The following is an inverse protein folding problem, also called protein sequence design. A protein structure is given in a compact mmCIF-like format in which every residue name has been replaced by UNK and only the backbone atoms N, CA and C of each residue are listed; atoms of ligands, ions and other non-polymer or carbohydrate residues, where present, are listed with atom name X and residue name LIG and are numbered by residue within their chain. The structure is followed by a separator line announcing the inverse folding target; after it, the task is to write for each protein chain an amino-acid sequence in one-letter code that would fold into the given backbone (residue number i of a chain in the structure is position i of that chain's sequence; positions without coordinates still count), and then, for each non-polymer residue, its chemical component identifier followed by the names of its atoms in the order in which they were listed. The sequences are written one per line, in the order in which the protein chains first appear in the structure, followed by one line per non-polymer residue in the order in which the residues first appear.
data_IF_901466126574
#
_entry.id   IF_901466126574
#
_cell.length_a   1.000
_cell.length_b   1.000
_cell.length_c   1.000
_cell.angle_alpha   90.00
_cell.angle_beta   90.00
_cell.angle_gamma   90.00
#
_symmetry.space_group_name_H-M   'P 1'
#
loop_
_entity.id
_entity.type
_entity.pdbx_description
1 polymer ?
#
# COMPACT_ATOMS: atom_id res chain seq x y z
N UNK A 1 32.75 -20.31 39.62
CA UNK A 1 32.64 -20.19 37.71
C UNK A 1 32.63 -18.94 36.87
N UNK A 2 34.08 -18.84 36.07
CA UNK A 2 34.81 -18.27 36.04
C UNK A 2 34.12 -16.89 34.63
N UNK A 3 34.22 -15.98 34.73
CA UNK A 3 33.40 -15.46 33.91
C UNK A 3 33.95 -15.39 32.20
N UNK A 4 35.49 -15.55 32.10
CA UNK A 4 35.93 -15.79 30.89
C UNK A 4 35.58 -16.91 29.81
N UNK A 5 34.59 -17.84 30.99
CA UNK A 5 34.20 -18.91 29.99
C UNK A 5 33.30 -18.95 29.45
N UNK A 6 31.93 -17.95 29.68
CA UNK A 6 31.06 -17.74 29.50
C UNK A 6 31.17 -16.71 28.06
N UNK A 7 31.74 -15.96 27.99
CA UNK A 7 32.32 -14.85 26.88
C UNK A 7 33.01 -15.13 26.22
N UNK A 8 33.70 -16.78 26.03
CA UNK A 8 34.08 -17.51 25.03
C UNK A 8 33.31 -18.06 24.30
N UNK A 9 32.02 -18.85 24.96
CA UNK A 9 31.19 -19.22 24.68
C UNK A 9 30.30 -18.53 23.78
N UNK A 10 29.77 -17.24 23.81
CA UNK A 10 28.93 -16.31 23.40
C UNK A 10 29.36 -15.81 22.33
N UNK A 11 30.90 -15.47 22.24
CA UNK A 11 31.73 -15.22 21.14
C UNK A 11 31.93 -15.71 19.52
N UNK A 12 32.33 -17.16 19.91
CA UNK A 12 31.80 -18.38 19.27
C UNK A 12 30.31 -18.83 18.45
N UNK A 13 29.24 -18.70 19.27
CA UNK A 13 27.82 -18.56 18.91
C UNK A 13 27.25 -17.41 17.88
N UNK A 14 28.51 -16.36 18.38
CA UNK A 14 28.08 -15.02 17.27
C UNK A 14 28.78 -15.36 16.45
N UNK A 15 29.92 -15.87 15.99
CA UNK A 15 30.80 -15.55 14.90
C UNK A 15 30.12 -16.94 14.43
N UNK A 16 29.74 -17.97 14.70
CA UNK A 16 29.06 -18.77 13.41
C UNK A 16 28.00 -18.49 13.20
N UNK A 17 26.78 -17.89 13.83
CA UNK A 17 25.47 -17.20 13.85
C UNK A 17 25.91 -16.24 12.49
N UNK A 18 26.97 -15.52 12.86
CA UNK A 18 27.56 -14.22 11.92
C UNK A 18 27.63 -14.76 10.05
N UNK A 19 28.60 -16.33 10.55
CA UNK A 19 29.35 -17.34 9.20
C UNK A 19 27.97 -17.72 8.39
N UNK A 20 26.96 -18.34 9.49
CA UNK A 20 25.71 -19.03 8.91
C UNK A 20 24.83 -18.22 8.25
N UNK A 21 24.90 -16.60 8.54
CA UNK A 21 24.15 -15.59 7.77
C UNK A 21 24.65 -15.32 6.98
N UNK A 22 26.15 -14.95 6.63
CA UNK A 22 26.74 -15.01 5.95
C UNK A 22 26.92 -15.56 4.69
N UNK A 23 26.92 -17.19 4.92
CA UNK A 23 26.66 -18.47 3.59
C UNK A 23 25.37 -18.04 3.08
N UNK A 24 24.38 -17.72 3.81
CA UNK A 24 22.79 -17.78 3.76
C UNK A 24 22.51 -16.30 2.66
N UNK A 25 23.22 -15.13 3.03
CA UNK A 25 22.62 -14.54 2.58
C UNK A 25 23.61 -14.17 0.84
N UNK A 26 24.23 -14.83 0.39
CA UNK A 26 24.79 -15.42 -0.55
C UNK A 26 24.28 -15.82 -1.94
N UNK A 27 23.12 -16.69 -1.73
CA UNK A 27 22.10 -16.55 -2.12
C UNK A 27 20.78 -15.33 -3.40
N UNK A 28 21.62 -14.71 -3.30
CA UNK A 28 20.95 -13.66 -4.20
C UNK A 28 20.48 -14.36 -5.13
N UNK A 29 19.12 -15.12 -5.57
CA UNK A 29 18.31 -15.86 -6.78
C UNK A 29 18.79 -14.63 -7.42
N UNK A 30 18.93 -14.94 -8.82
CA UNK A 30 19.70 -14.21 -9.94
C UNK A 30 18.02 -13.53 -10.09
N UNK A 31 18.16 -12.09 -10.35
CA UNK A 31 16.94 -11.90 -11.17
C UNK A 31 16.30 -12.48 -12.40
N UNK A 32 15.13 -13.36 -11.73
CA UNK A 32 14.66 -14.74 -12.42
C UNK A 32 13.78 -13.79 -13.81
N UNK A 33 14.32 -14.17 -15.00
CA UNK A 33 13.41 -13.99 -16.00
C UNK A 33 12.03 -13.56 -15.81
N UNK A 34 11.77 -12.54 -16.35
CA UNK A 34 10.31 -11.82 -16.64
C UNK A 34 10.28 -10.74 -16.07
N UNK A 35 10.14 -9.26 -16.80
CA UNK A 35 10.63 -7.73 -16.18
C UNK A 35 9.36 -7.34 -15.26
N UNK A 36 8.98 -8.46 -14.15
CA UNK A 36 8.15 -8.07 -13.62
C UNK A 36 8.90 -7.32 -12.16
N UNK A 37 8.82 -6.77 -11.01
CA UNK A 37 9.02 -6.17 -10.38
C UNK A 37 9.29 -7.12 -9.12
N UNK A 38 10.36 -7.02 -8.09
CA UNK A 38 9.93 -7.88 -7.12
C UNK A 38 9.03 -7.60 -6.27
N UNK A 39 8.66 -8.08 -5.11
CA UNK A 39 7.98 -7.24 -3.74
C UNK A 39 8.47 -6.14 -3.20
N UNK A 40 10.17 -6.37 -3.03
CA UNK A 40 10.54 -5.02 -2.86
C UNK A 40 11.02 -4.40 -3.48
N UNK A 41 11.28 -4.70 -4.81
CA UNK A 41 11.57 -3.40 -5.57
C UNK A 41 10.32 -2.52 -5.93
N UNK A 42 8.77 -3.59 -5.75
CA UNK A 42 7.49 -2.62 -5.23
C UNK A 42 7.55 -1.46 -4.72
N UNK A 43 7.57 -1.96 -3.34
CA UNK A 43 7.92 -1.02 -2.46
C UNK A 43 9.26 -0.14 -2.26
N UNK A 44 9.67 -0.21 -2.59
CA UNK A 44 11.37 0.81 -2.98
C UNK A 44 11.42 1.84 -3.86
N UNK A 45 10.87 1.19 -4.66
CA UNK A 45 10.42 2.11 -6.24
C UNK A 45 9.29 2.72 -6.64
N UNK A 46 8.11 2.56 -5.87
CA UNK A 46 6.92 2.78 -6.09
C UNK A 46 6.84 4.58 -5.52
N UNK A 47 6.37 5.60 -6.55
CA UNK A 47 6.21 7.11 -5.96
C UNK A 47 4.66 7.83 -6.17
N UNK A 48 4.43 8.67 -5.98
CA UNK A 48 3.55 9.51 -6.58
C UNK A 48 3.31 10.32 -7.50
N UNK A 49 2.56 9.64 -8.49
CA UNK A 49 2.35 10.14 -9.92
C UNK A 49 1.18 11.12 -9.66
N UNK A 50 1.12 12.11 -10.33
CA UNK A 50 0.07 13.02 -10.71
C UNK A 50 0.07 13.50 -12.37
N UNK A 51 0.04 12.85 -13.19
CA UNK A 51 0.40 13.10 -14.43
C UNK A 51 -0.08 11.84 -14.87
N UNK A 52 -1.10 11.97 -15.82
CA UNK A 52 -1.50 10.56 -16.59
C UNK A 52 -1.78 10.92 -17.80
N UNK A 53 -1.33 9.35 -18.67
CA UNK A 53 -1.98 9.08 -19.97
C UNK A 53 -3.73 9.43 -20.00
N UNK A 54 -3.94 9.45 -21.16
CA UNK A 54 -5.91 9.94 -21.61
C UNK A 54 -5.77 8.37 -22.07
N UNK A 55 -6.22 6.79 -21.20
CA UNK A 55 -5.84 5.56 -21.43
C UNK A 55 -6.99 5.51 -20.58
N UNK A 56 -7.69 5.05 -20.73
CA UNK A 56 -8.68 3.95 -19.36
C UNK A 56 -7.99 2.67 -18.84
N UNK A 57 -8.56 2.68 -17.96
CA UNK A 57 -8.27 1.34 -16.91
C UNK A 57 -8.84 0.18 -17.30
N UNK A 58 -8.86 -0.26 -17.78
CA UNK A 58 -9.66 -1.68 -17.86
C UNK A 58 -9.89 -2.62 -16.75
N UNK A 59 -11.52 -2.93 -17.07
CA UNK A 59 -12.09 -3.83 -16.19
C UNK A 59 -11.62 -4.42 -15.24
N UNK A 60 -10.59 -5.55 -15.70
CA UNK A 60 -9.89 -6.64 -15.37
C UNK A 60 -8.48 -6.05 -14.18
N UNK A 61 -8.12 -5.05 -14.81
CA UNK A 61 -7.14 -4.06 -14.01
C UNK A 61 -7.69 -3.65 -12.43
N UNK A 62 -8.62 -2.90 -13.16
CA UNK A 62 -9.69 -2.86 -11.52
C UNK A 62 -9.87 -3.89 -10.54
N UNK A 63 -9.77 -5.02 -11.36
CA UNK A 63 -10.46 -5.83 -10.11
C UNK A 63 -9.24 -6.43 -9.37
N UNK A 64 -8.61 -6.14 -9.96
CA UNK A 64 -7.07 -7.15 -9.56
C UNK A 64 -6.21 -5.94 -8.77
N UNK A 65 -6.61 -4.57 -8.42
CA UNK A 65 -6.59 -3.31 -7.79
C UNK A 65 -7.07 -2.77 -6.39
N UNK A 66 -8.48 -3.75 -6.72
CA UNK A 66 -9.47 -3.71 -5.57
C UNK A 66 -9.15 -5.12 -4.47
N UNK A 67 -9.22 -6.23 -5.40
CA UNK A 67 -8.27 -7.44 -4.94
C UNK A 67 -7.48 -7.23 -4.08
N UNK A 68 -6.44 -6.91 -4.19
CA UNK A 68 -5.12 -6.25 -3.54
C UNK A 68 -5.24 -5.72 -2.90
N UNK A 69 -6.34 -4.38 -2.64
CA UNK A 69 -6.82 -3.58 -1.88
C UNK A 69 -7.46 -4.10 -0.62
N UNK A 70 -8.32 -5.13 -0.98
CA UNK A 70 -9.07 -6.21 0.37
C UNK A 70 -8.23 -7.13 0.86
N UNK A 71 -6.74 -7.51 0.31
CA UNK A 71 -6.10 -8.28 0.77
C UNK A 71 -5.53 -7.42 1.79
N UNK A 72 -5.52 -6.46 2.51
CA UNK A 72 -4.96 -5.86 3.41
C UNK A 72 -5.24 -6.62 4.87
N UNK A 73 -4.35 -6.43 5.94
CA UNK A 73 -4.65 -6.73 7.18
C UNK A 73 -6.12 -5.38 7.84
N UNK A 74 -6.61 -6.26 8.53
CA UNK A 74 -7.68 -5.14 9.08
C UNK A 74 -7.87 -5.56 10.77
N UNK A 75 -7.95 -4.86 12.09
CA UNK A 75 -8.45 -5.00 13.05
C UNK A 75 -9.14 -5.80 13.32
N UNK A 76 -8.86 -7.15 14.02
CA UNK A 76 -9.74 -8.35 14.54
C UNK A 76 -10.42 -8.77 12.72
N UNK A 77 -9.86 -8.66 11.78
CA UNK A 77 -10.63 -8.94 10.68
C UNK A 77 -11.68 -8.64 9.87
N UNK A 78 -12.28 -7.64 10.61
CA UNK A 78 -13.57 -6.67 10.83
C UNK A 78 -13.19 -6.28 9.37
N UNK A 79 -12.62 -6.09 8.08
CA UNK A 79 -12.75 -5.48 7.07
C UNK A 79 -13.58 -4.43 6.80
N UNK A 80 -13.68 -3.51 7.50
CA UNK A 80 -14.43 -2.00 7.35
C UNK A 80 -14.57 -1.44 6.62
N UNK A 81 -14.17 -1.60 5.01
CA UNK A 81 -13.61 -0.63 3.73
C UNK A 81 -14.82 -1.40 2.64
N UNK A 82 -15.38 0.19 2.35
CA UNK A 82 -15.96 0.05 0.54
C UNK A 82 -14.97 0.94 -0.15
N UNK A 83 -14.91 0.61 -1.64
CA UNK A 83 -14.39 1.25 -2.62
C UNK A 83 -15.70 1.55 -3.78
N UNK A 84 -15.39 3.22 -4.09
CA UNK A 84 -16.18 3.77 -4.76
C UNK A 84 -14.83 3.41 -6.10
N UNK A 85 -15.38 3.24 -6.76
CA UNK A 85 -14.74 3.38 -8.56
C UNK A 85 -15.55 4.44 -9.11
N UNK A 86 -14.73 5.65 -9.52
CA UNK A 86 -15.06 6.36 -10.68
C UNK A 86 -14.15 6.65 -12.06
N UNK A 87 -15.03 6.38 -12.70
CA UNK A 87 -14.55 6.44 -14.29
C UNK A 87 -14.72 7.59 -15.18
N UNK A 88 -16.23 8.17 -14.76
CA UNK A 88 -16.76 9.54 -15.52
C UNK A 88 -16.07 10.32 -15.31
N UNK A 89 -15.94 11.14 -16.44
CA UNK A 89 -15.13 12.40 -16.52
C UNK A 89 -15.70 13.32 -15.96
N UNK A 90 -16.80 13.41 -16.12
CA UNK A 90 -17.62 15.18 -15.02
C UNK A 90 -17.51 14.76 -13.56
N UNK A 91 -17.76 13.22 -13.02
CA UNK A 91 -17.35 13.49 -11.53
C UNK A 91 -16.43 13.67 -11.25
N UNK A 92 -15.04 13.03 -11.86
CA UNK A 92 -13.60 13.21 -11.72
C UNK A 92 -12.98 14.60 -11.58
N UNK A 93 -13.87 15.29 -12.64
CA UNK A 93 -14.06 16.88 -12.46
C UNK A 93 -14.30 17.55 -11.27
N UNK A 94 -15.88 17.38 -10.94
CA UNK A 94 -16.23 17.28 -9.78
C UNK A 94 -15.61 17.06 -8.60
N UNK A 95 -14.56 15.74 -8.81
CA UNK A 95 -13.93 15.73 -7.47
C UNK A 95 -12.68 16.24 -7.01
N UNK A 96 -11.73 16.42 -8.51
CA UNK A 96 -10.82 17.63 -8.33
C UNK A 96 -11.55 19.23 -8.03
N UNK A 97 -12.28 19.24 -8.42
CA UNK A 97 -13.15 20.87 -7.74
C UNK A 97 -13.30 20.86 -6.44
N UNK A 98 -13.84 19.77 -5.69
CA UNK A 98 -13.76 19.82 -4.39
C UNK A 98 -13.02 19.24 -3.20
N UNK A 99 -12.10 18.70 -4.07
CA UNK A 99 -10.79 18.58 -3.24
C UNK A 99 -9.46 19.66 -3.77
N UNK A 100 -9.16 19.87 -2.18
CA UNK A 100 -7.87 20.93 -2.46
C UNK A 100 -6.80 20.42 -3.20
N UNK A 101 -6.21 19.39 -2.96
CA UNK A 101 -5.32 18.18 -3.50
C UNK A 101 -5.49 17.21 -4.00
N UNK A 102 -6.82 17.25 -4.91
CA UNK A 102 -7.25 15.86 -5.86
C UNK A 102 -7.11 16.94 -7.14
N UNK A 103 -6.58 17.56 -7.47
CA UNK A 103 -6.96 18.92 -8.59
C UNK A 103 -6.63 17.81 -9.84
N UNK A 104 -5.24 16.35 -10.33
CA UNK A 104 -4.85 15.75 -10.75
C UNK A 104 -5.79 14.80 -11.27
N UNK A 105 -6.84 14.62 -10.05
CA UNK A 105 -8.35 13.90 -10.66
C UNK A 105 -8.79 14.24 -11.72
N UNK A 106 -9.05 15.36 -12.31
CA UNK A 106 -9.64 15.71 -13.34
C UNK A 106 -9.03 15.40 -15.02
N UNK A 107 -7.62 14.81 -14.79
CA UNK A 107 -7.26 14.45 -15.99
C UNK A 107 -6.97 12.97 -15.57
N UNK A 108 -6.71 12.09 -14.76
CA UNK A 108 -6.78 11.11 -14.08
C UNK A 108 -8.28 10.21 -14.84
N UNK A 109 -7.98 8.86 -15.51
CA UNK A 109 -8.69 7.72 -16.50
C UNK A 109 -9.38 7.36 -15.27
N UNK A 110 -9.15 7.40 -13.64
CA UNK A 110 -9.93 6.52 -12.91
C UNK A 110 -9.75 7.21 -11.19
N UNK A 111 -10.60 7.09 -10.34
CA UNK A 111 -10.41 7.65 -9.22
C UNK A 111 -10.73 6.07 -8.16
N UNK A 112 -10.18 5.81 -7.43
CA UNK A 112 -10.89 4.61 -5.88
C UNK A 112 -10.70 5.94 -4.81
N UNK A 113 -12.33 6.02 -4.68
CA UNK A 113 -12.75 6.77 -3.21
C UNK A 113 -12.21 5.24 -2.10
N UNK A 114 -11.66 5.13 -1.24
CA UNK A 114 -11.54 4.29 -0.03
C UNK A 114 -12.50 4.84 1.33
N UNK A 115 -13.27 3.91 1.72
CA UNK A 115 -14.21 4.57 2.49
C UNK A 115 -14.12 3.69 3.56
N UNK A 116 -14.24 4.10 4.96
CA UNK A 116 -14.84 3.62 6.14
C UNK A 116 -15.99 2.82 6.00
N UNK A 117 -16.57 2.01 6.53
CA UNK A 117 -18.11 1.28 6.36
C UNK A 117 -18.46 1.32 7.98
N UNK A 118 -18.70 1.73 8.93
CA UNK A 118 -18.68 2.33 10.41
C UNK A 118 -19.48 1.09 10.79
N UNK A 119 -20.57 0.39 10.23
CA UNK A 119 -21.63 -0.46 10.74
C UNK A 119 -20.62 -1.38 10.76
N UNK A 120 -19.21 -2.12 10.19
CA UNK A 120 -18.82 -3.08 10.52
C UNK A 120 -17.81 -2.84 11.77
N UNK A 121 -17.76 -1.82 11.95
CA UNK A 121 -16.97 -1.31 13.29
C UNK A 121 -17.60 -0.93 14.05
N UNK A 122 -18.92 -2.07 14.90
CA UNK A 122 -19.16 -1.12 16.11
C UNK A 122 -18.66 -1.78 17.29
N UNK A 123 -18.47 -0.06 18.16
CA UNK A 123 -18.12 -0.56 19.60
C UNK A 123 -16.68 1.03 19.48
N UNK A 124 -16.79 1.08 20.95
CA UNK A 124 -16.18 2.28 21.28
C UNK A 124 -14.43 2.25 21.20
N UNK A 125 -14.17 1.37 20.26
CA UNK A 125 -12.55 1.42 20.48
C UNK A 125 -11.29 2.17 19.29
N UNK A 126 -12.27 3.07 18.87
CA UNK A 126 -11.63 4.17 18.46
C UNK A 126 -11.29 4.17 16.39
N UNK A 127 -11.45 4.90 15.59
CA UNK A 127 -10.71 4.99 14.95
C UNK A 127 -10.16 4.15 13.52
N UNK A 128 -9.78 2.54 13.97
CA UNK A 128 -8.88 1.94 13.84
C UNK A 128 -9.72 1.42 11.86
N UNK A 129 -10.77 1.55 11.62
CA UNK A 129 -10.91 1.73 10.71
C UNK A 129 -10.47 2.65 9.48
N UNK A 130 -9.47 3.97 10.17
CA UNK A 130 -8.69 4.95 9.02
C UNK A 130 -7.15 4.21 8.74
N UNK A 131 -6.98 3.46 10.58
CA UNK A 131 -5.62 2.30 9.86
C UNK A 131 -6.06 1.28 8.66
N UNK A 132 -7.12 0.59 8.94
CA UNK A 132 -7.51 -0.45 8.14
C UNK A 132 -7.62 -0.10 6.48
N UNK A 133 -8.11 1.29 6.53
CA UNK A 133 -8.60 2.00 5.00
C UNK A 133 -7.35 2.33 4.10
N UNK A 134 -6.29 3.10 5.16
CA UNK A 134 -5.01 3.07 4.71
C UNK A 134 -4.32 2.06 4.44
N UNK A 135 -4.27 0.91 5.33
CA UNK A 135 -3.66 -0.31 4.63
C UNK A 135 -3.76 -0.64 3.45
N UNK A 136 -5.10 -0.67 2.75
CA UNK A 136 -6.01 -1.38 1.97
C UNK A 136 -5.72 -0.09 0.83
N UNK A 137 -5.49 0.91 0.91
CA UNK A 137 -4.92 2.66 0.44
C UNK A 137 -3.73 1.98 -0.27
N UNK A 138 -2.71 1.85 0.35
CA UNK A 138 -1.33 0.96 0.34
C UNK A 138 -1.19 0.05 -0.44
N UNK A 139 -1.92 -1.12 0.15
CA UNK A 139 -1.82 -2.32 -1.15
C UNK A 139 -2.39 -1.97 -2.22
N UNK A 140 -3.27 -0.74 -2.64
CA UNK A 140 -3.84 -0.23 -3.74
C UNK A 140 -2.99 0.21 -5.15
N UNK A 141 -2.37 1.03 -3.97
CA UNK A 141 -0.76 1.94 -4.85
C UNK A 141 0.20 0.78 -5.13
N UNK A 142 0.54 -0.25 -4.31
CA UNK A 142 1.45 -0.97 -4.41
C UNK A 142 1.44 -2.20 -5.66
N UNK A 143 -0.19 -2.41 -5.63
CA UNK A 143 -0.61 -3.47 -6.66
C UNK A 143 -0.68 -2.30 -8.41
N UNK A 144 -1.27 -1.22 -8.45
CA UNK A 144 -0.88 0.18 -9.32
C UNK A 144 0.47 0.20 -9.78
N UNK A 145 1.48 0.56 -9.06
CA UNK A 145 2.72 0.27 -9.50
C UNK A 145 3.23 -1.39 -9.91
N UNK A 146 3.33 -1.85 -9.07
CA UNK A 146 3.22 -3.14 -9.38
C UNK A 146 2.55 -3.66 -11.34
N UNK A 147 1.24 -3.02 -11.63
CA UNK A 147 0.47 -3.01 -12.26
C UNK A 147 1.50 -1.86 -14.00
N UNK A 148 2.14 -0.89 -13.40
CA UNK A 148 3.17 -0.15 -14.60
C UNK A 148 1.87 0.88 -14.59
N UNK A 149 0.83 0.74 -13.25
CA UNK A 149 -0.20 2.46 -13.07
C UNK A 149 0.96 3.56 -12.55
N UNK A 150 0.17 4.63 -13.07
CA UNK A 150 0.74 5.70 -12.10
C UNK A 150 -0.17 6.17 -11.06
N UNK A 151 0.14 6.04 -9.48
CA UNK A 151 -1.46 6.36 -8.85
C UNK A 151 -0.58 7.67 -7.72
N UNK A 152 -1.57 8.31 -7.24
CA UNK A 152 -1.19 8.94 -5.64
C UNK A 152 -2.51 9.11 -4.46
N UNK A 153 -2.13 8.78 -3.86
CA UNK A 153 -2.99 8.99 -2.51
C UNK A 153 -3.37 10.41 -2.17
N UNK A 154 -4.41 10.94 -2.36
CA UNK A 154 -5.21 12.05 -1.81
C UNK A 154 -5.58 12.23 -0.23
N UNK A 155 -5.64 12.89 0.64
CA UNK A 155 -5.89 12.89 2.40
C UNK A 155 -7.68 13.44 2.27
N UNK A 156 -8.67 13.07 2.13
CA UNK A 156 -9.81 13.50 2.49
C UNK A 156 -9.99 13.71 3.82
N UNK A 157 -9.57 12.87 4.92
CA UNK A 157 -10.23 13.02 6.16
C UNK A 157 -9.19 12.67 7.35
N UNK A 158 -9.01 13.14 8.04
CA UNK A 158 -9.44 14.17 9.03
C UNK A 158 -9.92 15.67 7.80
N UNK A 159 -11.54 15.92 7.83
CA UNK A 159 -12.21 17.59 7.57
C UNK A 159 -11.22 18.01 8.98
N UNK A 160 -10.16 18.83 9.04
CA UNK A 160 -10.19 19.88 9.44
C UNK A 160 -11.37 20.87 9.46
N UNK A 161 -11.81 21.42 10.39
CA UNK A 161 -12.84 22.68 10.40
C UNK A 161 -11.61 23.53 10.65
N UNK A 162 -11.57 24.13 9.21
CA UNK A 162 -10.90 25.52 8.74
C UNK A 162 -11.97 26.37 9.22
N UNK A 163 -12.19 27.12 9.88
CA UNK A 163 -12.71 28.23 10.64
C UNK A 163 -12.50 29.31 9.82
#
# INVERSE_FOLDING_TARGET
MNRSRILFFCAGAVLAALLVWWLSAGERTPAGESGKLSPLDVIMTRTSIRAYRDCPVGADTVELLLRAAMAAPSAVNRQPWAFVVVDDRELLRELAGALPFAKMAARAPLAVVVCGDLSRNPGASGDWWVMDASAASENLLLAAHALGLGAVWTGVYPRGERG
#
